data_IF_967494711170
#
_entry.id   IF_967494711170
#
_cell.length_a   1.000
_cell.length_b   1.000
_cell.length_c   1.000
_cell.angle_alpha   90.00
_cell.angle_beta   90.00
_cell.angle_gamma   90.00
#
_symmetry.space_group_name_H-M   'P 1'
#
loop_
_entity.id
_entity.type
_entity.pdbx_description
1 polymer ?
#
# COMPACT_ATOMS: atom_id res chain seq x y z
N UNK A 1 7.18 -34.10 -9.22
CA UNK A 1 8.18 -33.18 -8.40
C UNK A 1 8.52 -32.10 -9.38
N UNK A 2 7.81 -30.84 -10.04
CA UNK A 2 8.60 -29.87 -10.54
C UNK A 2 7.36 -28.80 -10.10
N UNK A 3 8.57 -27.45 -9.31
CA UNK A 3 8.23 -26.55 -8.50
C UNK A 3 8.35 -25.66 -9.51
N UNK A 4 7.35 -25.12 -10.01
CA UNK A 4 6.55 -24.06 -10.75
C UNK A 4 5.86 -23.00 -9.56
N UNK A 5 6.84 -22.82 -9.24
CA UNK A 5 6.93 -21.32 -8.34
C UNK A 5 6.84 -20.04 -9.83
N UNK A 6 5.83 -19.59 -9.91
CA UNK A 6 5.89 -19.13 -11.09
C UNK A 6 5.46 -17.50 -10.08
N UNK A 7 7.07 -16.46 -10.47
CA UNK A 7 7.27 -15.63 -10.29
C UNK A 7 6.04 -14.71 -10.76
N UNK A 8 5.28 -14.59 -10.53
CA UNK A 8 4.07 -13.88 -10.75
C UNK A 8 4.54 -12.15 -9.85
N UNK A 9 4.37 -11.89 -10.96
CA UNK A 9 4.55 -10.03 -10.71
C UNK A 9 3.25 -9.96 -10.10
N UNK A 10 3.15 -9.04 -9.31
CA UNK A 10 2.28 -8.56 -8.52
C UNK A 10 1.52 -7.50 -9.63
N UNK A 11 0.61 -7.75 -9.97
CA UNK A 11 -0.36 -6.94 -10.71
C UNK A 11 -1.04 -5.71 -10.04
N UNK A 12 -1.18 -4.80 -10.41
CA UNK A 12 -1.99 -3.70 -10.37
C UNK A 12 -3.33 -3.88 -8.98
N UNK A 13 -3.70 -5.04 -9.16
CA UNK A 13 -4.65 -5.25 -8.08
C UNK A 13 -4.35 -6.09 -6.79
N UNK A 14 -3.13 -6.86 -7.12
CA UNK A 14 -2.74 -7.54 -6.06
C UNK A 14 -1.81 -6.64 -4.64
N UNK A 15 -1.24 -5.88 -5.06
CA UNK A 15 -1.03 -4.95 -3.89
C UNK A 15 -2.27 -4.28 -3.01
N UNK A 16 -2.79 -3.83 -3.68
CA UNK A 16 -4.21 -3.40 -2.83
C UNK A 16 -4.96 -4.03 -2.18
N UNK A 17 -5.63 -5.32 -2.88
CA UNK A 17 -6.41 -6.14 -2.58
C UNK A 17 -5.79 -6.21 -0.89
N UNK A 18 -4.08 -7.32 -0.82
CA UNK A 18 -3.56 -7.59 0.40
C UNK A 18 -3.13 -6.62 1.13
N UNK A 19 -3.03 -5.08 0.56
CA UNK A 19 -3.06 -3.59 2.22
C UNK A 19 -4.47 -3.89 2.78
N UNK A 20 -5.02 -4.09 1.79
CA UNK A 20 -6.71 -3.99 2.67
C UNK A 20 -7.04 -4.77 3.31
N UNK A 21 -6.46 -5.61 3.11
CA UNK A 21 -6.40 -7.23 4.07
C UNK A 21 -6.12 -6.89 5.50
N UNK A 22 -4.88 -6.09 5.40
CA UNK A 22 -3.67 -5.66 6.13
C UNK A 22 -4.73 -4.60 6.93
N UNK A 23 -4.92 -3.48 6.18
CA UNK A 23 -5.98 -2.34 6.91
C UNK A 23 -7.18 -2.66 7.59
N UNK A 24 -8.41 -3.81 6.67
CA UNK A 24 -9.33 -4.23 8.27
C UNK A 24 -8.73 -4.75 9.01
N UNK A 25 -7.27 -5.58 9.10
CA UNK A 25 -7.09 -6.34 10.70
C UNK A 25 -6.30 -5.67 11.25
N UNK A 26 -6.33 -4.15 10.87
CA UNK A 26 -5.43 -3.36 11.86
C UNK A 26 -3.50 -4.21 12.12
N UNK A 27 -3.33 -4.98 10.81
CA UNK A 27 -1.87 -6.12 10.78
C UNK A 27 -0.92 -4.89 10.32
N UNK A 28 -0.75 -4.01 11.14
CA UNK A 28 -0.10 -2.79 10.99
C UNK A 28 1.89 -3.46 10.41
N UNK A 29 2.43 -4.76 10.78
CA UNK A 29 3.70 -5.27 10.81
C UNK A 29 3.39 -5.96 9.02
N UNK A 30 2.45 -6.49 8.97
CA UNK A 30 2.07 -7.04 7.62
C UNK A 30 1.89 -6.05 6.66
N UNK A 31 1.56 -5.01 7.05
CA UNK A 31 1.30 -3.88 5.92
C UNK A 31 2.65 -3.38 5.99
N UNK A 32 3.45 -3.40 6.52
CA UNK A 32 5.04 -2.53 6.66
C UNK A 32 5.63 -3.61 5.59
N UNK A 33 6.05 -5.00 5.41
CA UNK A 33 6.32 -5.75 4.62
C UNK A 33 5.90 -5.80 3.10
N UNK A 34 4.46 -5.62 3.22
CA UNK A 34 4.41 -5.69 1.42
C UNK A 34 4.51 -3.83 1.34
N UNK A 35 4.67 -3.15 1.88
CA UNK A 35 5.08 -1.68 1.87
C UNK A 35 6.25 -1.94 1.00
N UNK A 36 7.49 -2.72 1.75
CA UNK A 36 8.77 -2.76 1.46
C UNK A 36 8.64 -3.56 0.26
N UNK A 37 7.87 -4.21 -0.31
CA UNK A 37 7.56 -5.28 -1.72
C UNK A 37 7.31 -3.74 -2.29
N UNK A 38 6.49 -3.44 -2.06
CA UNK A 38 5.73 -2.30 -3.80
C UNK A 38 7.16 -0.88 -3.70
N UNK A 39 7.73 -0.57 -2.82
CA UNK A 39 9.05 -0.01 -2.58
C UNK A 39 10.00 -0.74 -3.57
N UNK A 40 10.33 -2.02 -3.43
CA UNK A 40 11.34 -3.13 -4.62
C UNK A 40 10.73 -3.49 -5.85
N UNK A 41 8.89 -3.67 -6.16
CA UNK A 41 8.98 -3.40 -7.24
C UNK A 41 8.46 -2.11 -7.87
N UNK A 42 8.76 -0.88 -7.65
CA UNK A 42 8.57 0.48 -7.90
C UNK A 42 6.98 0.94 -8.22
N UNK A 43 6.05 0.36 -7.57
CA UNK A 43 4.82 0.15 -7.36
C UNK A 43 3.91 1.53 -6.49
N UNK A 44 4.81 1.41 -5.53
CA UNK A 44 4.30 2.53 -4.68
C UNK A 44 4.03 4.13 -4.69
N UNK A 45 4.19 4.48 -5.75
CA UNK A 45 3.66 5.92 -6.40
C UNK A 45 2.30 5.77 -6.86
N UNK A 46 2.06 4.41 -7.21
CA UNK A 46 0.61 3.88 -8.22
C UNK A 46 -0.30 4.24 -7.41
N UNK A 47 -1.46 5.44 -8.12
CA UNK A 47 -2.74 5.93 -6.99
C UNK A 47 -3.29 4.76 -6.37
N UNK A 48 -3.36 3.25 -6.79
CA UNK A 48 -4.26 2.71 -6.05
C UNK A 48 -3.84 1.96 -4.71
N UNK A 49 -2.41 1.68 -5.10
CA UNK A 49 -1.14 1.11 -3.51
C UNK A 49 -0.94 2.25 -2.78
N UNK A 50 -0.74 3.45 -3.17
CA UNK A 50 -0.66 4.82 -2.18
C UNK A 50 -1.96 4.90 -1.32
N UNK A 51 -2.47 4.39 -1.81
CA UNK A 51 -4.50 5.29 -1.23
C UNK A 51 -4.44 4.14 -0.30
N UNK A 52 -4.42 2.75 -1.03
CA UNK A 52 -3.83 1.59 0.29
C UNK A 52 -3.33 1.62 1.39
N UNK A 53 -2.04 2.36 1.03
CA UNK A 53 -1.07 1.99 2.28
C UNK A 53 -1.47 3.54 3.29
N UNK A 54 -2.38 4.47 2.65
CA UNK A 54 -2.77 5.87 3.83
C UNK A 54 -4.11 5.20 4.04
N UNK A 55 -4.79 4.44 3.83
CA UNK A 55 -5.92 3.84 4.65
C UNK A 55 -5.20 3.09 5.99
N UNK A 56 -4.27 2.34 5.17
CA UNK A 56 -4.01 0.83 6.29
C UNK A 56 -3.03 1.95 7.57
N UNK A 57 -2.31 2.69 7.08
CA UNK A 57 -1.74 3.51 8.54
C UNK A 57 -2.41 4.70 8.72
N UNK A 58 -3.37 5.12 8.14
CA UNK A 58 -4.25 5.63 8.69
C UNK A 58 -5.19 4.78 10.32
N UNK A 59 -5.59 3.80 9.79
CA UNK A 59 -6.82 2.80 10.28
C UNK A 59 -5.67 2.71 11.50
N UNK A 60 -4.28 2.38 11.53
CA UNK A 60 -3.79 1.63 12.50
C UNK A 60 -2.76 3.00 13.11
N UNK A 61 -3.42 4.26 13.27
CA UNK A 61 -2.97 5.12 13.99
C UNK A 61 -1.54 6.02 12.99
N UNK A 62 -0.82 5.28 12.50
CA UNK A 62 0.89 5.79 12.11
C UNK A 62 0.25 6.77 11.33
N UNK A 63 0.42 8.21 11.28
CA UNK A 63 -0.25 9.18 10.43
C UNK A 63 0.83 9.85 10.12
N UNK A 64 2.28 9.51 10.05
CA UNK A 64 3.32 10.03 10.05
C UNK A 64 3.77 9.36 8.74
N UNK A 65 3.71 7.99 9.02
CA UNK A 65 3.71 6.91 7.67
C UNK A 65 2.89 7.17 6.66
N UNK A 66 1.12 7.40 6.86
CA UNK A 66 -0.06 7.69 5.89
C UNK A 66 1.22 9.10 5.15
N UNK A 67 1.23 10.26 5.83
CA UNK A 67 1.75 11.51 5.01
C UNK A 67 2.82 10.96 4.30
N UNK A 68 4.38 10.64 4.51
CA UNK A 68 5.02 9.86 4.01
C UNK A 68 4.70 9.21 2.83
N UNK A 69 3.82 8.11 2.65
CA UNK A 69 3.46 7.77 1.48
C UNK A 69 3.01 8.38 0.46
N UNK A 70 1.72 9.30 0.88
CA UNK A 70 1.00 10.88 0.15
C UNK A 70 2.51 11.35 -0.59
N UNK A 71 2.83 11.85 0.30
CA UNK A 71 4.37 12.97 -0.08
C UNK A 71 4.77 12.17 -1.13
N UNK A 72 5.21 10.93 -1.04
CA UNK A 72 5.81 9.83 -2.24
C UNK A 72 5.14 9.62 -3.66
N UNK A 73 4.03 9.97 -3.54
CA UNK A 73 2.96 9.52 -4.59
C UNK A 73 3.39 10.05 -5.51
N UNK A 74 3.40 9.91 -7.21
CA UNK A 74 4.10 10.81 -8.52
C UNK A 74 2.57 11.52 -8.77
N UNK A 75 1.38 11.44 -8.72
CA UNK A 75 0.01 11.43 -9.08
C UNK A 75 -0.94 11.25 -8.14
N UNK A 76 -0.89 12.84 -7.09
CA UNK A 76 -1.59 13.10 -5.75
C UNK A 76 -3.39 13.54 -6.80
N UNK A 77 -4.31 12.74 -6.55
CA UNK A 77 -5.58 13.27 -7.04
C UNK A 77 -6.68 13.42 -6.05
N UNK A 78 -7.61 13.90 -6.36
CA UNK A 78 -8.32 14.49 -5.17
C UNK A 78 -8.52 13.61 -4.11
N UNK A 79 -8.72 12.39 -4.23
CA UNK A 79 -8.98 10.92 -3.33
C UNK A 79 -8.17 10.77 -2.75
N UNK A 80 -6.66 11.15 -2.86
CA UNK A 80 -5.66 11.12 -1.69
C UNK A 80 -5.75 12.33 -0.77
N UNK A 81 -6.06 13.43 -1.33
CA UNK A 81 -5.81 14.36 -0.48
C UNK A 81 -7.13 14.43 0.48
N UNK A 82 -8.01 13.86 0.43
CA UNK A 82 -9.41 13.26 1.02
C UNK A 82 -9.01 12.59 2.08
N UNK A 83 -8.08 11.45 1.76
CA UNK A 83 -7.88 10.20 3.11
C UNK A 83 -7.00 10.86 3.82
N UNK A 84 -6.11 12.14 3.78
CA UNK A 84 -5.36 12.14 4.46
C UNK A 84 -5.66 13.47 5.71
N UNK A 85 -7.13 13.49 5.29
CA UNK A 85 -7.98 14.99 5.54
C UNK A 85 -8.49 13.93 7.13
N UNK A 86 -8.65 12.65 6.98
CA UNK A 86 -9.81 12.19 7.42
C UNK A 86 -9.09 11.64 9.08
#
# INVERSE_FOLDING_TARGET
MSNGSNVVLPDKYTFPSLIKACSNSLALREGRIIYGATVRCGTERDVFVGSSLIDLYGKCGEVVCARKVFDGMSVRNEVSWMALGT
#
